data_IF_295641591795
#
_entry.id   IF_295641591795
#
_cell.length_a   1.000
_cell.length_b   1.000
_cell.length_c   1.000
_cell.angle_alpha   90.00
_cell.angle_beta   90.00
_cell.angle_gamma   90.00
#
_symmetry.space_group_name_H-M   'P 1'
#
loop_
_entity.id
_entity.type
_entity.pdbx_description
1 polymer ?
#
# COMPACT_ATOMS: atom_id res chain seq x y z
N UNK A 1 -8.43 -28.07 -10.44
CA UNK A 1 -8.95 -27.10 -11.43
C UNK A 1 -8.17 -25.67 -11.32
N UNK A 2 -6.96 -25.82 -11.84
CA UNK A 2 -6.31 -24.80 -11.78
C UNK A 2 -6.96 -23.30 -12.63
N UNK A 3 -6.78 -22.32 -11.75
CA UNK A 3 -7.64 -20.82 -11.96
C UNK A 3 -6.28 -20.30 -12.35
N UNK A 4 -6.04 -19.87 -13.67
CA UNK A 4 -5.08 -18.98 -14.47
C UNK A 4 -4.88 -18.08 -13.99
N UNK A 5 -6.06 -17.17 -13.43
CA UNK A 5 -6.41 -15.63 -12.84
C UNK A 5 -5.16 -16.12 -11.35
N UNK A 6 -5.88 -16.91 -10.15
CA UNK A 6 -4.99 -17.22 -9.20
C UNK A 6 -3.57 -17.19 -9.32
N UNK A 7 -2.94 -18.18 -10.47
CA UNK A 7 -1.80 -18.11 -10.56
C UNK A 7 -0.83 -17.03 -10.75
N UNK A 8 -1.37 -16.15 -11.85
CA UNK A 8 -0.94 -14.97 -12.11
C UNK A 8 -0.97 -13.95 -10.70
N UNK A 9 -2.41 -14.21 -9.84
CA UNK A 9 -2.13 -13.68 -8.82
C UNK A 9 -0.72 -13.50 -7.25
N UNK A 10 -0.87 -15.00 -7.41
CA UNK A 10 0.29 -15.41 -6.85
C UNK A 10 1.38 -15.08 -7.06
N UNK A 11 1.99 -15.51 -8.21
CA UNK A 11 3.19 -14.70 -9.17
C UNK A 11 3.43 -13.37 -9.28
N UNK A 12 2.42 -12.13 -9.05
CA UNK A 12 2.52 -10.75 -8.90
C UNK A 12 3.05 -10.27 -7.54
N UNK A 13 2.36 -11.47 -6.59
CA UNK A 13 2.37 -11.34 -4.74
C UNK A 13 3.81 -11.35 -4.76
N UNK A 14 4.41 -12.66 -5.31
CA UNK A 14 5.94 -12.94 -5.20
C UNK A 14 6.86 -11.94 -5.62
N UNK A 15 6.27 -11.53 -7.15
CA UNK A 15 7.43 -10.31 -7.57
C UNK A 15 7.00 -9.44 -6.89
N UNK A 16 6.31 -8.90 -6.47
CA UNK A 16 5.96 -7.16 -5.79
C UNK A 16 6.91 -7.50 -4.84
N UNK A 17 7.62 -8.75 -4.14
CA UNK A 17 8.21 -8.58 -2.42
C UNK A 17 9.37 -8.64 -3.19
N UNK A 18 9.57 -9.31 -4.18
CA UNK A 18 11.33 -9.45 -4.75
C UNK A 18 11.30 -8.15 -5.29
N UNK A 19 10.79 -7.31 -6.00
CA UNK A 19 10.69 -5.62 -6.62
C UNK A 19 10.93 -5.12 -5.63
N UNK A 20 9.76 -4.62 -4.87
CA UNK A 20 9.86 -3.58 -3.87
C UNK A 20 10.48 -3.71 -2.46
N UNK A 21 11.29 -3.28 -2.86
CA UNK A 21 12.58 -3.05 -1.12
C UNK A 21 12.72 -1.80 -1.14
N UNK A 22 12.89 -0.81 -1.81
CA UNK A 22 12.58 0.42 -1.05
C UNK A 22 11.76 0.74 -0.04
N UNK A 23 12.83 1.72 1.15
CA UNK A 23 12.07 1.84 2.31
C UNK A 23 11.89 3.60 2.78
N UNK A 24 12.47 4.21 1.49
CA UNK A 24 12.78 5.38 1.71
C UNK A 24 11.47 6.54 2.25
N UNK A 25 10.52 6.02 2.01
CA UNK A 25 8.99 6.32 2.19
C UNK A 25 8.78 5.78 3.44
N UNK A 26 8.73 4.97 3.73
CA UNK A 26 8.72 4.48 5.16
C UNK A 26 9.64 4.78 6.11
N UNK A 27 10.92 5.51 5.95
CA UNK A 27 11.64 6.33 6.84
C UNK A 27 11.75 7.01 7.36
N UNK A 28 10.78 8.08 6.05
CA UNK A 28 10.67 9.14 6.40
C UNK A 28 9.00 9.28 6.96
N UNK A 29 8.30 8.49 6.81
CA UNK A 29 7.00 8.05 7.23
C UNK A 29 7.34 8.05 9.03
N UNK A 30 8.00 7.03 9.17
CA UNK A 30 8.87 6.68 10.72
C UNK A 30 9.20 8.18 11.08
N UNK A 31 10.15 8.66 10.76
CA UNK A 31 10.61 9.99 11.40
C UNK A 31 9.64 10.97 11.46
N UNK A 32 8.83 11.24 10.89
CA UNK A 32 7.92 12.40 11.23
C UNK A 32 6.75 11.70 12.01
N UNK A 33 6.27 10.45 12.27
CA UNK A 33 5.16 9.84 13.00
C UNK A 33 5.83 10.14 14.60
N UNK A 34 7.23 10.35 14.64
CA UNK A 34 8.18 9.82 16.15
C UNK A 34 7.87 8.19 16.49
N UNK A 35 8.10 8.41 17.61
CA UNK A 35 8.69 7.11 18.58
C UNK A 35 7.20 6.91 19.58
N UNK A 36 6.32 7.87 19.91
CA UNK A 36 4.87 7.51 20.79
C UNK A 36 3.92 6.86 19.43
N UNK A 37 3.40 5.88 20.48
CA UNK A 37 2.62 5.17 19.63
C UNK A 37 1.54 5.38 19.08
N UNK A 38 1.50 5.49 18.00
CA UNK A 38 0.35 5.74 17.02
C UNK A 38 -1.03 5.12 16.34
N UNK A 39 -2.25 5.07 16.39
CA UNK A 39 -2.74 4.23 15.40
C UNK A 39 -2.92 4.94 13.84
N UNK A 40 -2.47 3.60 13.14
CA UNK A 40 -2.37 3.68 11.92
C UNK A 40 -2.93 3.11 11.17
N UNK A 41 -3.68 4.03 10.35
CA UNK A 41 -4.65 3.50 8.91
C UNK A 41 -3.67 3.23 7.45
N UNK A 42 -3.20 2.16 6.97
CA UNK A 42 -3.08 2.14 5.46
C UNK A 42 -3.74 1.51 4.63
N UNK A 43 -3.61 2.33 3.50
CA UNK A 43 -4.75 2.23 2.49
C UNK A 43 -3.72 1.66 1.52
N UNK A 44 -4.13 0.13 1.05
CA UNK A 44 -3.96 -0.41 0.26
C UNK A 44 -2.70 -0.89 0.24
N UNK A 45 -2.27 -2.04 1.15
CA UNK A 45 -1.59 -2.57 1.94
C UNK A 45 -0.52 -3.46 1.37
N UNK A 46 -1.07 -3.82 0.92
CA UNK A 46 -0.17 -5.32 -0.12
C UNK A 46 0.70 -6.01 0.74
N UNK A 47 1.17 -6.82 0.60
CA UNK A 47 2.20 -7.86 0.82
C UNK A 47 2.71 -6.92 2.42
N UNK A 48 2.11 -5.99 2.82
CA UNK A 48 2.69 -5.34 4.04
C UNK A 48 4.15 -4.48 3.72
N UNK A 49 4.51 -4.21 3.17
CA UNK A 49 5.96 -3.59 2.51
C UNK A 49 6.18 -2.51 3.99
N UNK A 50 4.70 -1.37 3.93
CA UNK A 50 5.11 -0.11 5.00
C UNK A 50 4.32 -0.52 6.17
N UNK A 51 3.29 -1.60 6.16
CA UNK A 51 2.58 -1.96 7.48
C UNK A 51 3.47 -2.82 8.68
N UNK A 52 4.12 -3.50 7.94
CA UNK A 52 5.16 -4.23 9.03
C UNK A 52 6.07 -3.19 9.58
N UNK A 53 6.82 -2.95 8.58
CA UNK A 53 7.88 -2.00 9.90
C UNK A 53 7.07 -0.96 10.43
N UNK A 54 6.24 -0.24 10.21
CA UNK A 54 5.60 0.60 11.18
C UNK A 54 4.88 -0.08 12.36
N UNK A 55 4.72 -1.53 12.04
CA UNK A 55 4.33 -2.45 13.22
C UNK A 55 5.66 -2.29 14.17
N UNK A 56 6.70 -3.09 13.11
CA UNK A 56 7.88 -2.93 14.28
C UNK A 56 8.41 -1.76 15.07
N UNK A 57 7.82 -0.86 14.76
CA UNK A 57 8.43 0.65 15.08
C UNK A 57 7.57 0.95 16.80
N UNK A 58 6.64 -0.05 16.53
CA UNK A 58 5.35 -0.13 17.59
C UNK A 58 4.36 0.81 18.06
N UNK A 59 4.06 1.13 16.38
CA UNK A 59 2.60 1.61 16.40
C UNK A 59 1.84 0.38 15.97
N UNK A 60 0.68 0.83 16.34
CA UNK A 60 -1.06 0.11 16.24
C UNK A 60 -1.36 0.10 14.60
N UNK A 61 -1.13 -0.57 13.96
CA UNK A 61 -1.47 -0.48 12.65
C UNK A 61 -2.75 -1.36 12.06
N UNK A 62 -3.60 -0.95 11.37
CA UNK A 62 -4.48 -1.23 10.28
C UNK A 62 -4.24 -1.03 8.74
N UNK A 63 -4.48 -2.22 7.88
CA UNK A 63 -4.22 -2.30 6.99
C UNK A 63 -5.77 -2.37 5.67
N UNK A 64 -5.44 -2.09 5.04
CA UNK A 64 -6.60 -2.20 4.10
C UNK A 64 -6.04 -2.89 2.77
N UNK A 65 -6.94 -3.54 1.82
CA UNK A 65 -6.24 -3.92 0.71
C UNK A 65 -7.54 -4.81 -0.07
N UNK A 66 -7.32 -5.18 -1.21
CA UNK A 66 -8.73 -5.66 -1.86
C UNK A 66 -8.02 -7.54 -2.26
N UNK A 67 -6.58 -7.19 -2.58
CA UNK A 67 -5.86 -8.29 -3.00
C UNK A 67 -5.56 -9.38 -1.63
N UNK A 68 -6.03 -10.41 -1.72
CA UNK A 68 -6.13 -11.84 -0.80
C UNK A 68 -4.15 -12.15 -0.49
N UNK A 69 -3.93 -12.24 -1.95
CA UNK A 69 -2.84 -12.50 -1.71
C UNK A 69 -1.56 -12.12 -1.47
N UNK A 70 -1.75 -10.66 -2.15
CA UNK A 70 -0.43 -9.62 -1.34
C UNK A 70 -0.75 -10.10 0.67
N UNK A 71 -1.84 -9.98 0.90
CA UNK A 71 -2.29 -9.76 2.16
C UNK A 71 -1.69 -11.10 3.07
N UNK A 72 -1.62 -12.07 2.17
CA UNK A 72 -1.16 -13.60 2.97
C UNK A 72 0.21 -13.55 3.56
N UNK A 73 1.00 -12.92 2.09
CA UNK A 73 2.50 -12.57 2.96
C UNK A 73 2.51 -11.80 3.90
N UNK A 74 1.61 -11.01 4.59
CA UNK A 74 1.71 -10.34 6.10
C UNK A 74 2.12 -11.19 6.88
N UNK A 75 1.55 -12.24 6.99
CA UNK A 75 1.61 -13.21 8.14
C UNK A 75 3.08 -13.37 8.42
N UNK A 76 3.19 -13.55 7.16
CA UNK A 76 5.03 -14.22 7.61
C UNK A 76 6.19 -13.16 7.64
N UNK A 77 5.70 -12.36 7.99
CA UNK A 77 6.64 -11.51 7.94
C UNK A 77 6.56 -10.20 9.38
N UNK A 78 5.37 -10.93 10.27
CA UNK A 78 5.27 -10.77 11.44
C UNK A 78 5.56 -11.66 12.73
N UNK A 79 6.27 -10.75 13.85
CA UNK A 79 5.81 -12.02 14.87
C UNK A 79 5.06 -12.49 16.21
N UNK A 80 5.27 -10.51 17.25
CA UNK A 80 4.18 -10.47 17.83
C UNK A 80 4.13 -8.74 17.93
N UNK A 81 3.62 -8.42 16.69
CA UNK A 81 3.55 -6.66 16.08
C UNK A 81 1.57 -6.59 16.34
N UNK A 82 1.50 -5.60 17.23
CA UNK A 82 0.33 -4.80 17.23
C UNK A 82 -0.20 -4.62 15.43
N UNK A 83 -0.53 -5.65 14.68
CA UNK A 83 -0.79 -5.42 13.57
C UNK A 83 -2.41 -6.15 13.06
N UNK A 84 -3.24 -5.46 12.07
CA UNK A 84 -4.31 -5.91 11.52
C UNK A 84 -4.77 -5.83 10.20
N UNK A 85 -5.08 -6.72 9.54
CA UNK A 85 -5.42 -6.44 8.12
C UNK A 85 -6.58 -6.70 7.83
N UNK A 86 -7.08 -6.11 6.71
CA UNK A 86 -8.84 -6.70 6.32
C UNK A 86 -8.71 -6.63 4.49
N UNK A 87 -9.32 -7.62 4.33
CA UNK A 87 -9.68 -7.45 3.08
C UNK A 87 -10.83 -6.32 2.64
N UNK A 88 -10.97 -5.53 1.80
CA UNK A 88 -11.99 -3.90 1.81
C UNK A 88 -11.80 -3.40 0.54
N UNK A 89 -12.80 -3.00 -0.12
CA UNK A 89 -12.95 -2.44 -1.42
C UNK A 89 -12.73 -0.70 -0.56
N UNK A 90 -11.94 -0.07 -0.67
CA UNK A 90 -11.53 1.23 -0.44
C UNK A 90 -12.30 2.21 -1.79
N UNK A 91 -12.87 1.86 -2.07
CA UNK A 91 -14.26 2.94 -2.54
C UNK A 91 -15.18 2.88 -1.50
N UNK A 92 -15.81 1.55 -1.55
CA UNK A 92 -17.00 1.24 -1.24
C UNK A 92 -17.34 1.12 0.72
N UNK A 93 -16.54 0.36 0.80
CA UNK A 93 -16.07 -0.30 2.42
C UNK A 93 -15.64 1.17 3.55
N UNK A 94 -16.32 1.04 4.79
CA UNK A 94 -15.99 1.59 5.99
C UNK A 94 -14.19 1.34 6.14
N UNK A 95 -13.51 2.57 6.44
CA UNK A 95 -12.75 2.54 6.72
C UNK A 95 -12.37 2.75 8.49
N UNK A 96 -13.33 3.04 9.04
CA UNK A 96 -13.58 3.18 10.87
C UNK A 96 -12.94 4.72 10.74
N UNK A 97 -12.56 5.00 12.17
CA UNK A 97 -11.89 6.22 12.38
C UNK A 97 -11.16 6.36 13.54
N UNK A 98 -10.63 7.47 14.21
CA UNK A 98 -10.05 7.76 15.29
C UNK A 98 -8.23 7.20 14.73
N UNK A 99 -7.89 7.29 13.76
CA UNK A 99 -6.47 6.90 13.74
C UNK A 99 -5.82 8.63 13.77
N UNK A 100 -4.29 8.40 14.29
CA UNK A 100 -3.70 9.44 14.59
C UNK A 100 -2.99 9.88 12.79
N UNK A 101 -2.69 8.76 11.87
CA UNK A 101 -1.95 8.67 10.63
C UNK A 101 -3.10 8.36 9.81
N UNK A 102 -3.22 8.52 8.63
CA UNK A 102 -3.81 7.23 7.16
C UNK A 102 -2.63 8.08 6.56
N UNK A 103 -2.27 6.89 5.92
CA UNK A 103 -1.30 6.64 5.35
C UNK A 103 -1.37 6.27 3.38
N UNK A 104 -1.40 6.53 2.47
CA UNK A 104 -1.66 6.26 0.89
C UNK A 104 -0.50 6.33 0.14
N UNK A 105 0.32 5.40 0.79
CA UNK A 105 1.92 5.34 0.04
C UNK A 105 1.89 4.45 -1.47
N UNK A 106 2.81 4.21 -1.88
CA UNK A 106 3.71 2.90 -3.44
C UNK A 106 2.72 4.33 -4.09
N UNK A 107 2.43 5.72 -4.62
CA UNK A 107 1.87 5.76 -5.39
C UNK A 107 0.36 4.96 -5.53
N UNK A 108 -0.71 5.27 -4.15
CA UNK A 108 -1.65 4.38 -4.31
C UNK A 108 -2.77 5.50 -5.14
N UNK A 109 -2.13 6.76 -5.55
CA UNK A 109 -3.86 7.72 -5.83
C UNK A 109 -3.08 7.45 -6.90
N UNK A 110 -2.02 7.41 -7.55
CA UNK A 110 -2.42 6.57 -8.78
C UNK A 110 -2.79 5.27 -9.94
N UNK A 111 -2.90 4.64 -8.76
CA UNK A 111 -3.67 2.87 -8.62
C UNK A 111 -4.45 3.03 -8.12
N UNK A 112 -5.21 3.69 -8.38
CA UNK A 112 -6.46 3.47 -7.85
C UNK A 112 -8.00 2.89 -9.37
N UNK A 113 -8.07 1.92 -8.56
CA UNK A 113 -8.85 1.03 -9.73
C UNK A 113 -10.90 0.90 -9.02
N UNK A 114 -11.50 1.77 -10.17
CA UNK A 114 -12.68 2.32 -9.58
C UNK A 114 -13.72 2.39 -11.19
N UNK A 115 -14.48 2.17 -11.19
CA UNK A 115 -15.92 2.88 -12.10
C UNK A 115 -15.93 4.18 -12.39
N UNK A 116 -15.74 4.79 -11.38
CA UNK A 116 -15.53 6.13 -11.15
C UNK A 116 -14.90 6.95 -11.69
N UNK A 117 -14.98 8.16 -12.13
CA UNK A 117 -13.93 9.20 -12.67
C UNK A 117 -12.42 9.01 -12.03
N UNK A 118 -11.69 8.99 -12.56
CA UNK A 118 -10.32 9.51 -11.37
C UNK A 118 -10.49 10.58 -10.38
N UNK A 119 -10.12 11.29 -11.46
CA UNK A 119 -10.37 12.51 -10.64
C UNK A 119 -11.10 12.89 -8.69
N UNK A 120 -12.18 11.81 -9.26
CA UNK A 120 -13.24 12.23 -8.50
C UNK A 120 -13.09 11.15 -7.36
N UNK A 121 -12.43 9.79 -8.37
CA UNK A 121 -11.90 8.68 -7.03
C UNK A 121 -10.44 9.27 -6.22
N UNK A 122 -9.69 9.84 -6.50
CA UNK A 122 -8.75 10.56 -5.69
C UNK A 122 -9.45 11.67 -4.71
N UNK A 123 -10.11 12.35 -5.30
CA UNK A 123 -10.88 13.38 -3.96
C UNK A 123 -11.48 12.45 -2.93
N UNK A 124 -12.11 11.63 -3.29
CA UNK A 124 -12.75 10.10 -2.30
C UNK A 124 -11.73 9.67 -1.31
N UNK A 125 -10.49 9.23 -1.68
CA UNK A 125 -9.55 8.79 -1.19
C UNK A 125 -9.23 10.10 0.09
N UNK A 126 -8.88 10.95 -0.50
CA UNK A 126 -8.74 12.32 0.89
C UNK A 126 -9.51 12.40 1.32
N UNK A 127 -11.14 12.31 0.82
CA UNK A 127 -11.70 12.88 2.12
C UNK A 127 -12.44 11.47 2.81
N UNK A 128 -12.18 10.59 2.29
CA UNK A 128 -12.16 9.19 3.29
C UNK A 128 -10.99 9.29 4.11
N UNK A 129 -9.99 9.71 4.06
CA UNK A 129 -8.54 9.35 4.82
C UNK A 129 -9.31 10.69 5.87
N UNK A 130 -9.18 11.83 5.77
CA UNK A 130 -9.49 12.95 6.60
C UNK A 130 -10.39 12.40 7.82
N UNK A 131 -11.68 11.95 7.00
CA UNK A 131 -13.26 11.55 7.91
C UNK A 131 -12.53 9.75 8.81
N UNK A 132 -11.95 9.54 8.63
CA UNK A 132 -11.00 8.19 9.27
C UNK A 132 -10.33 9.24 10.55
N UNK A 133 -9.26 9.89 10.32
CA UNK A 133 -8.47 10.22 11.37
C UNK A 133 -9.26 10.95 12.65
N UNK A 134 -8.08 10.74 13.45
CA UNK A 134 -8.77 11.46 15.07
C UNK A 134 -8.42 13.12 14.51
N UNK A 135 -8.85 13.88 15.70
CA UNK A 135 -8.67 15.28 15.85
C UNK A 135 -7.31 15.38 15.68
N UNK A 136 -6.66 16.20 14.81
CA UNK A 136 -5.14 16.88 14.87
C UNK A 136 -4.19 15.32 14.56
N UNK A 137 -4.70 14.45 13.73
CA UNK A 137 -4.39 13.60 12.81
C UNK A 137 -3.97 13.84 11.11
N UNK A 138 -3.03 13.21 10.91
CA UNK A 138 -2.44 13.40 9.38
C UNK A 138 -2.68 12.47 8.50
N UNK A 139 -2.58 12.76 7.61
CA UNK A 139 -2.69 12.13 6.06
C UNK A 139 -1.20 11.87 5.82
N UNK A 140 -0.24 11.09 5.66
CA UNK A 140 1.06 10.72 4.69
C UNK A 140 0.55 10.55 3.56
N UNK A 141 0.85 11.02 2.12
CA UNK A 141 0.83 10.45 0.63
C UNK A 141 2.09 10.59 0.32
N UNK A 142 2.74 9.35 0.03
CA UNK A 142 3.64 8.75 -1.15
C UNK A 142 3.14 8.95 -2.32
N UNK A 143 3.75 10.24 -3.45
CA UNK A 143 3.61 10.66 -4.30
C UNK A 143 4.58 10.72 -5.72
N UNK A 144 4.69 9.85 -6.45
CA UNK A 144 5.81 10.38 -7.69
C UNK A 144 5.73 11.08 -8.28
N UNK A 145 6.92 12.11 -8.54
CA UNK A 145 6.20 12.92 -9.37
C UNK A 145 6.92 13.09 -10.36
N UNK A 146 6.96 13.51 -12.22
CA UNK A 146 7.61 13.42 -13.18
C UNK A 146 7.48 14.50 -13.66
N UNK A 147 8.64 15.35 -14.24
CA UNK A 147 8.66 16.51 -14.84
C UNK A 147 8.57 16.05 -16.21
N UNK A 148 8.53 14.42 -16.41
CA UNK A 148 8.50 14.15 -17.96
C UNK A 148 7.57 13.31 -18.34
N UNK A 149 6.53 13.10 -18.13
CA UNK A 149 5.55 11.84 -18.03
C UNK A 149 5.91 11.16 -19.55
N UNK A 150 5.68 12.15 -20.58
CA UNK A 150 5.87 11.07 -21.63
C UNK A 150 6.34 10.61 -22.07
N UNK A 151 7.81 10.51 -21.51
CA UNK A 151 9.22 9.71 -21.37
C UNK A 151 8.70 8.92 -21.10
N UNK A 152 8.04 8.39 -19.68
CA UNK A 152 8.03 6.77 -18.83
C UNK A 152 6.11 6.44 -19.88
N UNK A 153 5.46 7.27 -20.10
CA UNK A 153 4.82 6.52 -20.42
C UNK A 153 4.04 6.09 -22.13
N UNK A 154 4.95 7.31 -22.85
CA UNK A 154 4.73 6.95 -24.06
C UNK A 154 5.82 6.69 -24.77
N UNK A 155 6.64 6.08 -24.02
CA UNK A 155 7.84 5.69 -24.96
C UNK A 155 7.30 4.00 -25.71
N UNK A 156 7.22 4.13 -27.38
CA UNK A 156 7.17 3.09 -27.84
C UNK A 156 7.65 1.61 -27.44
N UNK A 157 9.37 2.16 -27.08
CA UNK A 157 9.76 0.58 -26.90
C UNK A 157 9.64 -0.23 -25.55
N UNK A 158 9.35 -0.99 -24.97
CA UNK A 158 9.33 -1.20 -23.51
C UNK A 158 10.87 -1.31 -23.18
N UNK A 159 10.28 -0.85 -21.74
CA UNK A 159 12.11 -1.06 -20.58
C UNK A 159 11.52 -2.42 -20.41
N UNK A 160 12.89 -3.09 -20.25
CA UNK A 160 13.44 -4.17 -19.22
C UNK A 160 13.51 -3.32 -17.71
N UNK A 161 12.55 -3.00 -16.42
CA UNK A 161 13.01 -2.10 -15.14
C UNK A 161 13.72 -2.92 -14.55
N UNK A 162 13.30 -4.39 -14.32
CA UNK A 162 13.59 -4.82 -13.41
C UNK A 162 13.61 -6.35 -13.82
N UNK A 163 14.46 -7.40 -13.32
CA UNK A 163 14.59 -8.97 -13.67
C UNK A 163 14.68 -9.35 -12.69
N UNK A 164 14.44 -10.63 -12.30
CA UNK A 164 14.51 -11.45 -11.05
C UNK A 164 13.63 -13.23 -11.36
N UNK A 165 14.26 -13.52 -10.38
CA UNK A 165 13.69 -14.94 -10.32
C UNK A 165 13.07 -15.40 -9.27
N UNK A 166 11.82 -15.65 -8.80
CA UNK A 166 10.68 -16.48 -8.12
C UNK A 166 11.54 -17.72 -7.53
N UNK A 167 10.73 -17.95 -6.48
CA UNK A 167 10.74 -19.14 -5.10
C UNK A 167 11.40 -20.66 -5.88
N UNK A 168 10.71 -20.85 -6.93
CA UNK A 168 10.50 -21.83 -8.15
C UNK A 168 11.99 -21.42 -9.43
N UNK A 169 12.26 -20.61 -9.35
CA UNK A 169 13.63 -20.53 -10.63
C UNK A 169 13.14 -20.00 -12.04
N UNK A 170 11.90 -19.66 -11.69
CA UNK A 170 11.71 -18.97 -13.64
C UNK A 170 11.90 -17.22 -13.44
#
# INVERSE_FOLDING_TARGET
MYNEKDIIAQWNADMYDLNETYTDDVELALMLMGTTPKKVLEIACGSGRFLVPVAKAGHDVTGLDFDEYMMERIAHKITNEKIKWHKADVIHDDWGTGFDVVTLGANFLFNIVSDMDYEQAQKLMIQKSADALAVGGHIFVDYAYSQYPEKWFYNPNPIIVWEGTDSHGN
#
